data_IF_284652942478
#
_entry.id   IF_284652942478
#
_cell.length_a   1.000
_cell.length_b   1.000
_cell.length_c   1.000
_cell.angle_alpha   90.00
_cell.angle_beta   90.00
_cell.angle_gamma   90.00
#
_symmetry.space_group_name_H-M   'P 1'
#
loop_
_entity.id
_entity.type
_entity.pdbx_description
1 polymer ?
#
# COMPACT_ATOMS: atom_id res chain seq x y z
N UNK A 1 -22.89 4.50 27.60
CA UNK A 1 -22.71 3.31 26.96
C UNK A 1 -22.92 3.56 25.62
N UNK A 2 -22.06 3.21 25.29
CA UNK A 2 -22.56 2.98 23.23
C UNK A 2 -23.65 2.57 22.76
N UNK A 3 -24.23 3.45 21.98
CA UNK A 3 -25.40 2.57 21.62
C UNK A 3 -25.45 1.62 20.33
N UNK A 4 -25.82 0.25 20.86
CA UNK A 4 -26.13 -0.99 19.95
C UNK A 4 -26.96 -0.46 18.55
N UNK A 5 -26.61 0.42 18.30
CA UNK A 5 -27.22 0.98 17.02
C UNK A 5 -26.06 1.54 16.40
N UNK A 6 -25.24 2.38 16.63
CA UNK A 6 -23.59 3.03 16.58
C UNK A 6 -22.84 1.59 16.27
N UNK A 7 -22.63 0.92 17.63
CA UNK A 7 -21.98 -0.67 17.17
C UNK A 7 -22.63 -1.19 15.45
N UNK A 8 -23.95 -1.40 15.40
CA UNK A 8 -23.96 -2.05 14.49
C UNK A 8 -24.09 -1.16 13.34
N UNK A 9 -23.71 0.02 12.82
CA UNK A 9 -23.61 0.71 11.89
C UNK A 9 -21.93 0.55 11.59
N UNK A 10 -21.30 1.04 12.93
CA UNK A 10 -19.78 0.50 12.48
C UNK A 10 -19.76 -0.58 11.83
N UNK A 11 -20.06 -1.88 12.01
CA UNK A 11 -20.02 -3.62 11.74
C UNK A 11 -20.26 -3.54 10.53
N UNK A 12 -21.59 -2.89 9.80
CA UNK A 12 -22.10 -2.95 8.55
C UNK A 12 -20.87 -1.85 7.58
N UNK A 13 -20.57 -0.91 8.00
CA UNK A 13 -19.62 -0.08 7.49
C UNK A 13 -18.00 -1.19 7.43
N UNK A 14 -17.70 -1.87 8.17
CA UNK A 14 -16.67 -2.68 8.52
C UNK A 14 -16.99 -3.82 7.12
N UNK A 15 -17.93 -4.83 7.17
CA UNK A 15 -18.51 -5.49 6.30
C UNK A 15 -18.67 -5.20 5.19
N UNK A 16 -19.15 -4.42 4.84
CA UNK A 16 -19.36 -3.60 3.31
C UNK A 16 -17.94 -3.07 2.56
N UNK A 17 -17.03 -2.48 3.20
CA UNK A 17 -15.23 -1.96 2.88
C UNK A 17 -14.99 -3.53 2.82
N UNK A 18 -14.61 -4.48 4.06
CA UNK A 18 -13.53 -5.85 3.65
C UNK A 18 -14.44 -6.64 2.93
N UNK A 19 -14.12 -6.92 1.83
CA UNK A 19 -14.88 -8.31 1.03
C UNK A 19 -14.74 -9.57 1.72
N UNK A 20 -13.46 -9.68 2.48
CA UNK A 20 -12.86 -11.18 3.10
C UNK A 20 -13.52 -10.57 4.76
N UNK A 21 -14.50 -11.56 5.06
CA UNK A 21 -15.20 -11.76 6.32
C UNK A 21 -14.33 -12.65 7.09
N UNK A 22 -13.70 -13.17 7.12
CA UNK A 22 -12.44 -13.83 8.06
C UNK A 22 -12.07 -12.35 9.02
N UNK A 23 -11.21 -12.99 10.64
CA UNK A 23 -11.25 -12.11 11.56
C UNK A 23 -11.72 -10.91 11.60
N UNK A 24 -13.37 -10.26 11.26
CA UNK A 24 -13.99 -9.23 11.65
C UNK A 24 -13.91 -9.12 12.40
N UNK A 25 -14.33 -7.45 13.47
CA UNK A 25 -15.06 -7.68 14.87
C UNK A 25 -16.39 -7.81 15.01
N UNK A 26 -16.83 -8.30 15.68
CA UNK A 26 -18.03 -8.83 16.26
C UNK A 26 -18.97 -7.65 17.11
N UNK A 27 -20.03 -8.02 17.44
CA UNK A 27 -20.96 -6.80 18.25
C UNK A 27 -20.14 -7.07 19.63
N UNK A 28 -20.05 -8.56 20.01
CA UNK A 28 -19.36 -8.64 21.69
C UNK A 28 -17.97 -7.84 21.24
N UNK A 29 -17.75 -8.35 20.60
CA UNK A 29 -15.74 -7.51 20.55
C UNK A 29 -15.85 -6.31 20.78
N UNK A 30 -17.09 -5.53 20.26
CA UNK A 30 -17.10 -4.13 20.28
C UNK A 30 -17.90 -3.81 21.91
N UNK A 31 -18.43 -4.39 22.46
CA UNK A 31 -18.83 -4.36 23.93
C UNK A 31 -17.98 -4.72 24.56
N UNK A 32 -16.90 -5.31 24.59
CA UNK A 32 -16.01 -5.72 24.98
C UNK A 32 -14.50 -5.83 24.80
N UNK A 33 -14.16 -4.52 24.14
CA UNK A 33 -13.02 -4.63 23.36
C UNK A 33 -11.48 -5.16 24.00
N UNK A 34 -11.22 -5.70 23.37
CA UNK A 34 -9.32 -5.98 23.67
C UNK A 34 -8.48 -5.74 22.84
N UNK A 35 -7.30 -6.11 23.35
CA UNK A 35 -6.16 -4.96 22.73
C UNK A 35 -5.97 -5.94 21.46
N UNK A 36 -5.43 -7.37 21.72
CA UNK A 36 -5.50 -8.09 20.28
C UNK A 36 -6.43 -7.50 19.19
N UNK A 37 -8.17 -7.40 19.62
CA UNK A 37 -8.78 -7.29 18.36
C UNK A 37 -8.55 -5.76 18.11
N UNK A 38 -8.21 -4.35 18.77
CA UNK A 38 -7.89 -3.25 18.42
C UNK A 38 -6.91 -3.48 17.00
N UNK A 39 -5.81 -4.98 18.04
CA UNK A 39 -4.59 -4.19 17.41
C UNK A 39 -4.63 -5.23 15.99
N UNK A 40 -5.27 -6.20 15.74
CA UNK A 40 -5.82 -6.72 14.71
C UNK A 40 -6.56 -5.86 13.71
N UNK A 41 -7.59 -5.44 14.15
CA UNK A 41 -8.49 -4.33 13.04
C UNK A 41 -7.57 -3.43 12.32
N UNK A 42 -6.65 -2.71 13.14
CA UNK A 42 -5.84 -1.60 12.84
C UNK A 42 -5.04 -2.22 12.26
N UNK A 43 -4.60 -3.34 12.31
CA UNK A 43 -2.80 -4.24 11.28
C UNK A 43 -4.06 -3.89 10.00
N UNK A 44 -5.22 -4.62 9.75
CA UNK A 44 -6.36 -4.99 8.62
C UNK A 44 -6.07 -3.88 7.62
N UNK A 45 -6.94 -2.58 8.48
CA UNK A 45 -6.99 -1.21 7.62
C UNK A 45 -5.19 -0.85 7.14
N UNK A 46 -4.32 -1.21 7.49
CA UNK A 46 -2.95 -1.30 7.10
C UNK A 46 -2.43 -2.32 6.14
N UNK A 47 -2.87 -3.24 5.67
CA UNK A 47 -2.90 -3.83 5.26
C UNK A 47 -3.26 -3.64 3.53
N UNK A 48 -4.76 -2.75 3.41
CA UNK A 48 -5.05 -1.74 2.27
C UNK A 48 -3.48 -1.17 1.70
N UNK A 49 -3.28 -0.10 2.39
CA UNK A 49 -1.62 0.21 2.02
C UNK A 49 -0.75 -0.91 1.34
N UNK A 50 -0.86 -1.69 1.78
CA UNK A 50 0.34 -3.01 1.75
C UNK A 50 1.20 -3.27 2.76
N UNK A 51 1.22 -2.19 3.94
CA UNK A 51 1.78 -2.87 4.86
C UNK A 51 1.25 -4.04 6.04
N UNK A 52 2.74 -4.79 5.58
CA UNK A 52 2.16 -6.47 6.58
C UNK A 52 2.52 -6.01 7.77
N UNK A 53 1.38 -6.86 9.11
CA UNK A 53 1.73 -7.02 10.14
C UNK A 53 2.94 -7.61 10.59
N UNK A 54 3.97 -8.01 10.09
CA UNK A 54 5.13 -8.92 10.46
C UNK A 54 6.00 -7.35 10.14
N UNK A 55 5.87 -6.70 9.60
CA UNK A 55 7.27 -5.04 9.46
C UNK A 55 7.32 -4.41 10.91
N UNK A 56 5.39 -4.39 11.48
CA UNK A 56 5.42 -3.52 12.71
C UNK A 56 6.31 -4.29 13.95
N UNK A 57 6.59 -5.52 13.94
CA UNK A 57 7.56 -6.20 14.23
C UNK A 57 8.80 -5.75 14.78
N UNK A 58 9.42 -5.44 13.24
CA UNK A 58 10.77 -4.72 13.20
C UNK A 58 11.00 -3.41 13.92
N UNK A 59 12.17 -3.64 14.67
CA UNK A 59 12.26 -2.05 16.04
C UNK A 59 12.81 -1.23 14.27
N UNK A 60 12.65 -0.14 14.73
CA UNK A 60 13.35 0.93 14.36
C UNK A 60 14.59 1.16 14.49
N UNK A 61 16.01 1.41 13.93
CA UNK A 61 17.35 1.88 13.73
C UNK A 61 17.30 2.42 15.12
N UNK A 62 16.25 3.79 15.30
CA UNK A 62 16.36 4.69 16.67
C UNK A 62 15.84 4.46 17.96
N UNK A 63 14.34 3.01 17.88
CA UNK A 63 14.24 2.17 18.70
C UNK A 63 15.17 1.37 19.48
N UNK A 64 16.17 0.86 18.54
CA UNK A 64 17.15 -0.16 18.88
C UNK A 64 18.81 0.15 19.47
N UNK A 65 18.85 1.66 19.09
CA UNK A 65 19.83 2.40 19.95
C UNK A 65 19.52 3.19 21.23
N UNK A 66 18.11 3.03 21.20
CA UNK A 66 17.78 4.25 22.65
C UNK A 66 17.53 3.10 23.69
N UNK A 67 17.60 1.71 23.68
CA UNK A 67 17.74 0.93 24.75
C UNK A 67 18.26 -0.06 25.12
N UNK A 68 19.35 -0.05 26.23
CA UNK A 68 20.32 -0.95 26.52
C UNK A 68 19.85 -2.01 26.75
N UNK A 69 18.78 -2.78 26.71
CA UNK A 69 18.41 -4.06 26.39
C UNK A 69 16.96 -4.74 25.42
N UNK A 70 17.47 -4.02 24.23
CA UNK A 70 16.42 -4.20 23.41
C UNK A 70 15.45 -5.38 22.85
N UNK A 71 15.93 -6.49 23.95
CA UNK A 71 14.92 -7.25 23.22
C UNK A 71 13.75 -7.54 24.44
N UNK A 72 13.77 -6.77 25.63
CA UNK A 72 13.08 -6.29 26.70
C UNK A 72 11.81 -5.86 25.95
N UNK A 73 11.67 -5.50 25.16
CA UNK A 73 10.67 -4.08 24.43
C UNK A 73 9.92 -4.80 23.06
N UNK A 74 10.69 -6.20 22.69
CA UNK A 74 9.96 -6.68 21.75
C UNK A 74 8.67 -6.90 21.25
N UNK A 75 7.73 -6.77 22.47
CA UNK A 75 6.33 -7.37 22.66
C UNK A 75 5.97 -6.01 22.31
N UNK A 76 6.49 -4.66 22.81
CA UNK A 76 5.81 -3.45 23.02
C UNK A 76 5.82 -2.95 21.63
N UNK A 77 7.14 -3.16 21.16
CA UNK A 77 7.47 -2.55 19.26
C UNK A 77 6.21 -2.58 18.72
N UNK A 78 5.73 -3.94 18.38
CA UNK A 78 4.57 -3.88 17.25
C UNK A 78 3.29 -2.77 17.46
N UNK A 79 3.14 -2.79 18.94
CA UNK A 79 2.04 -1.52 19.56
C UNK A 79 2.23 -0.10 19.18
N UNK A 80 3.81 0.34 19.14
CA UNK A 80 4.78 1.32 19.78
C UNK A 80 4.50 2.02 17.79
N UNK A 81 4.78 1.22 17.26
CA UNK A 81 4.96 1.34 15.29
C UNK A 81 3.52 1.39 14.93
N UNK A 82 2.76 0.65 15.53
CA UNK A 82 1.33 0.85 15.06
C UNK A 82 0.42 2.07 15.47
N UNK A 83 0.73 2.24 16.47
CA UNK A 83 0.37 3.88 17.09
C UNK A 83 0.68 5.13 16.47
N UNK A 84 1.71 4.89 16.28
CA UNK A 84 3.11 6.31 15.43
C UNK A 84 2.22 6.52 13.97
N UNK A 85 1.86 5.08 13.45
CA UNK A 85 1.25 5.53 11.84
C UNK A 85 -0.03 5.37 11.97
N UNK A 86 -0.88 5.27 12.68
CA UNK A 86 -2.18 5.83 12.82
C UNK A 86 -2.37 7.52 13.30
N UNK A 87 -0.86 7.71 14.21
CA UNK A 87 -1.63 9.13 14.57
C UNK A 87 -0.69 10.08 13.65
N UNK A 88 0.43 9.56 12.61
CA UNK A 88 0.50 10.71 11.48
C UNK A 88 -0.91 10.09 10.31
N UNK A 89 -1.22 9.11 10.35
CA UNK A 89 -2.41 9.04 8.98
C UNK A 89 -3.26 10.36 9.88
N UNK A 90 -3.87 9.87 11.28
CA UNK A 90 -5.24 10.85 11.37
C UNK A 90 -4.69 12.70 11.24
N UNK A 91 -3.29 13.29 11.85
CA UNK A 91 -2.72 14.40 11.40
C UNK A 91 -2.35 14.78 10.16
N UNK A 92 -1.92 13.73 9.29
CA UNK A 92 -2.46 14.49 8.00
C UNK A 92 -3.66 14.57 7.17
N UNK A 93 -4.56 13.74 7.52
CA UNK A 93 -5.83 13.38 7.25
C UNK A 93 -6.73 15.16 7.84
N UNK A 94 -6.24 15.70 9.06
CA UNK A 94 -6.97 16.33 9.27
C UNK A 94 -8.11 15.41 10.25
N UNK A 95 -7.87 14.59 10.64
CA UNK A 95 -8.88 13.63 11.22
C UNK A 95 -8.64 14.11 12.77
N UNK A 96 -10.16 14.79 13.54
CA UNK A 96 -9.61 15.24 14.71
C UNK A 96 -9.76 14.36 15.55
N UNK A 97 -9.50 13.03 16.02
CA UNK A 97 -9.22 11.91 17.23
C UNK A 97 -8.20 12.23 17.80
N UNK A 98 -8.25 12.16 19.05
CA UNK A 98 -7.33 12.34 19.94
C UNK A 98 -6.35 10.71 20.23
N UNK A 99 -5.97 10.46 18.99
CA UNK A 99 -5.80 8.56 19.43
C UNK A 99 -4.59 8.84 20.15
N UNK A 100 -4.67 7.34 20.87
CA UNK A 100 -3.51 7.18 22.15
C UNK A 100 -3.41 5.69 22.01
N UNK A 101 -2.13 5.12 22.54
CA UNK A 101 -1.52 4.15 23.31
C UNK A 101 -2.64 3.06 23.94
N UNK A 102 -3.10 4.20 24.79
CA UNK A 102 -4.72 3.46 25.86
C UNK A 102 -5.52 2.89 24.70
N UNK A 103 -5.55 3.64 23.55
CA UNK A 103 -6.75 3.37 22.53
C UNK A 103 -6.78 2.00 22.39
N UNK A 104 -5.34 1.63 22.12
CA UNK A 104 -4.66 -0.27 21.43
C UNK A 104 -4.92 -0.72 23.20
N UNK A 105 -3.87 -0.58 23.40
CA UNK A 105 -3.74 -1.44 24.97
C UNK A 105 -4.94 -2.21 25.66
N UNK A 106 -5.59 -0.67 25.95
CA UNK A 106 -6.70 -1.06 26.94
C UNK A 106 -8.01 -0.17 26.45
N UNK A 107 -8.89 -0.74 25.50
CA UNK A 107 -9.66 -0.10 24.66
C UNK A 107 -11.25 0.09 25.54
N UNK A 108 -11.85 1.01 25.57
CA UNK A 108 -12.88 1.36 25.96
C UNK A 108 -13.81 1.07 24.70
N UNK A 109 -15.00 0.49 25.33
CA UNK A 109 -16.12 0.27 24.54
C UNK A 109 -16.88 1.64 23.37
N UNK A 110 -17.19 2.57 24.09
CA UNK A 110 -17.41 4.04 23.17
C UNK A 110 -15.82 4.33 22.84
N UNK A 111 -15.14 4.54 23.04
CA UNK A 111 -14.33 5.16 22.86
C UNK A 111 -13.97 3.96 21.52
N UNK A 112 -13.76 3.15 21.76
CA UNK A 112 -12.76 2.01 20.47
C UNK A 112 -14.01 2.18 19.57
N UNK A 113 -15.17 2.54 19.27
CA UNK A 113 -16.29 2.69 17.87
C UNK A 113 -16.00 3.86 17.63
N UNK A 114 -15.68 5.47 18.90
CA UNK A 114 -15.25 6.23 18.02
C UNK A 114 -13.94 6.23 17.06
N UNK A 115 -12.69 5.16 17.44
CA UNK A 115 -11.60 5.10 16.99
C UNK A 115 -11.78 4.60 16.12
N UNK A 116 -12.69 3.65 15.73
CA UNK A 116 -12.79 2.43 14.34
C UNK A 116 -13.81 3.56 13.67
N UNK A 117 -14.36 3.91 13.67
CA UNK A 117 -15.15 4.81 12.42
C UNK A 117 -14.55 5.56 11.94
N UNK A 118 -13.35 6.60 12.68
CA UNK A 118 -12.44 7.70 12.21
C UNK A 118 -11.23 6.56 11.32
N UNK A 119 -10.84 5.62 11.97
CA UNK A 119 -10.13 4.53 10.85
C UNK A 119 -11.13 4.38 9.72
N UNK A 120 -12.42 3.78 9.78
CA UNK A 120 -12.96 3.68 8.29
C UNK A 120 -13.41 4.68 7.82
N UNK A 121 -13.90 5.82 8.87
CA UNK A 121 -14.07 6.89 7.49
C UNK A 121 -12.34 7.67 6.67
N UNK A 122 -11.06 7.62 7.53
CA UNK A 122 -9.90 7.84 6.32
C UNK A 122 -9.92 5.98 5.34
N UNK A 123 -10.24 5.05 5.40
CA UNK A 123 -10.36 4.50 4.65
C UNK A 123 -10.97 4.36 3.01
N UNK A 124 -12.35 4.82 3.27
CA UNK A 124 -13.32 5.19 2.41
C UNK A 124 -12.82 6.36 2.08
N UNK A 125 -12.23 7.48 2.93
CA UNK A 125 -11.95 8.40 1.82
C UNK A 125 -10.62 8.21 0.93
N UNK A 126 -9.72 7.46 1.70
CA UNK A 126 -8.20 6.93 0.37
C UNK A 126 -8.59 6.23 -0.56
N UNK A 127 -9.78 5.39 -0.45
CA UNK A 127 -10.19 4.33 -1.52
C UNK A 127 -10.58 5.31 -2.49
N UNK A 128 -11.80 6.79 -2.46
CA UNK A 128 -12.50 7.05 -3.28
C UNK A 128 -11.47 8.18 -3.84
N UNK A 129 -10.04 8.37 -3.11
CA UNK A 129 -8.91 8.82 -3.61
C UNK A 129 -8.32 8.10 -4.87
N UNK A 130 -7.66 6.97 -4.78
CA UNK A 130 -7.49 6.07 -5.74
C UNK A 130 -8.47 5.89 -6.79
N UNK A 131 -9.57 5.65 -6.59
CA UNK A 131 -10.75 5.64 -7.45
C UNK A 131 -10.49 6.99 -8.80
N UNK A 132 -10.89 8.08 -8.25
CA UNK A 132 -10.71 9.27 -8.83
C UNK A 132 -9.15 9.56 -9.51
N UNK A 133 -8.19 8.71 -8.79
CA UNK A 133 -6.96 9.15 -9.68
C UNK A 133 -6.37 7.77 -10.74
N UNK A 134 -7.58 6.65 -10.62
CA UNK A 134 -7.35 5.69 -11.64
C UNK A 134 -7.09 6.40 -13.24
N UNK A 135 -8.25 7.03 -13.48
CA UNK A 135 -7.69 7.48 -14.54
C UNK A 135 -6.14 7.53 -15.43
N UNK A 136 -6.16 8.41 -14.25
CA UNK A 136 -4.71 9.12 -14.74
C UNK A 136 -3.40 8.15 -14.62
N UNK A 137 -3.64 6.96 -13.72
CA UNK A 137 -2.97 5.93 -13.68
C UNK A 137 -2.72 5.48 -15.02
N UNK A 138 -4.01 4.82 -15.43
CA UNK A 138 -4.16 4.24 -16.93
C UNK A 138 -3.65 4.96 -18.23
N UNK A 139 -3.70 6.31 -18.07
CA UNK A 139 -2.82 7.63 -18.83
C UNK A 139 -1.43 7.04 -18.85
N UNK A 140 -1.36 7.03 -17.33
CA UNK A 140 0.58 6.64 -17.14
C UNK A 140 0.91 5.81 -17.62
N UNK A 141 0.19 4.57 -17.50
CA UNK A 141 0.14 2.86 -18.06
C UNK A 141 0.68 2.89 -19.55
N UNK A 142 -0.75 3.39 -20.06
CA UNK A 142 -1.18 3.60 -21.82
C UNK A 142 0.25 4.02 -22.61
N UNK A 143 0.84 5.70 -21.72
CA UNK A 143 1.94 6.01 -22.36
C UNK A 143 3.27 5.69 -22.35
N UNK A 144 3.59 4.50 -21.23
CA UNK A 144 4.42 3.46 -20.81
C UNK A 144 4.40 2.25 -22.31
N UNK A 145 3.50 2.31 -22.19
CA UNK A 145 3.25 0.85 -23.41
C UNK A 145 3.79 1.49 -24.58
N UNK A 146 3.31 2.29 -24.97
CA UNK A 146 3.28 3.15 -26.00
C UNK A 146 4.93 3.53 -26.13
N UNK A 147 5.39 3.99 -25.36
CA UNK A 147 6.87 4.27 -25.10
C UNK A 147 7.50 2.76 -25.51
N UNK A 148 7.09 1.74 -24.61
CA UNK A 148 8.30 0.49 -25.00
C UNK A 148 7.89 0.08 -26.40
N UNK A 149 6.44 0.23 -27.38
CA UNK A 149 6.62 -0.35 -28.59
C UNK A 149 7.13 0.77 -29.66
N UNK A 150 7.36 1.92 -29.01
CA UNK A 150 8.59 2.62 -30.03
C UNK A 150 9.73 2.73 -30.25
N UNK A 151 10.54 2.34 -28.80
CA UNK A 151 11.46 2.04 -28.35
C UNK A 151 12.22 0.10 -29.04
N UNK A 152 10.58 -0.60 -29.02
CA UNK A 152 11.12 -1.59 -30.02
C UNK A 152 11.24 -1.67 -31.67
N UNK A 153 10.24 -0.73 -32.17
CA UNK A 153 10.36 -0.67 -33.03
C UNK A 153 11.46 0.11 -34.07
N UNK A 154 11.84 0.89 -32.95
CA UNK A 154 13.23 1.68 -33.38
C UNK A 154 14.68 1.06 -33.46
N UNK A 155 14.87 0.45 -32.66
CA UNK A 155 15.63 -1.46 -32.14
C UNK A 155 15.41 -2.16 -33.88
N UNK A 156 14.08 -2.62 -34.00
CA UNK A 156 14.04 -3.40 -35.67
C UNK A 156 14.59 -2.73 -36.56
N UNK A 157 14.02 -1.25 -36.41
CA UNK A 157 14.21 -0.15 -38.05
C UNK A 157 16.03 -0.06 -37.77
N UNK A 158 16.57 0.14 -36.99
CA UNK A 158 17.68 0.01 -37.04
C UNK A 158 18.71 -1.23 -37.46
N UNK A 159 18.31 -2.32 -36.92
CA UNK A 159 18.62 -3.78 -37.34
C UNK A 159 18.46 -3.78 -39.38
N UNK A 160 17.24 -3.41 -39.51
CA UNK A 160 17.05 -3.48 -40.81
C UNK A 160 17.60 -2.93 -41.66
N UNK A 161 18.07 -1.25 -41.16
CA UNK A 161 18.65 -0.54 -41.94
C UNK A 161 20.49 -0.89 -42.11
N UNK A 162 21.06 -1.61 -41.10
CA UNK A 162 22.08 -2.28 -40.57
C UNK A 162 22.35 -3.14 -41.68
N UNK A 163 21.36 -4.06 -42.05
CA UNK A 163 20.84 -4.88 -42.81
C UNK A 163 21.15 -5.52 -43.96
N UNK A 164 20.57 -3.98 -44.60
CA UNK A 164 20.48 -3.72 -46.10
C UNK A 164 21.90 -2.70 -46.07
N UNK A 165 22.66 -1.68 -45.30
CA UNK A 165 23.74 -1.66 -45.50
C UNK A 165 24.45 -2.18 -45.73
N UNK A 166 24.66 -3.25 -45.38
CA UNK A 166 25.63 -4.91 -45.07
C UNK A 166 25.45 -5.50 -46.72
N UNK A 167 24.36 -5.43 -47.00
CA UNK A 167 23.91 -5.75 -48.44
C UNK A 167 24.24 -5.13 -49.84
N UNK A 168 23.84 -3.84 -49.48
CA UNK A 168 24.59 -2.83 -50.26
C UNK A 168 26.01 -3.20 -50.78
N UNK A 169 27.21 -2.71 -49.68
CA UNK A 169 28.45 -3.32 -49.28
C UNK A 169 28.80 -4.45 -49.64
N UNK A 170 28.71 -5.55 -49.69
CA UNK A 170 28.90 -6.44 -50.38
C UNK A 170 28.05 -6.83 -51.57
N UNK A 171 27.20 -6.40 -52.04
CA UNK A 171 26.80 -5.87 -53.79
C UNK A 171 27.85 -5.03 -54.21
N UNK A 172 28.39 -3.83 -54.10
CA UNK A 172 29.32 -3.32 -54.36
C UNK A 172 30.58 -3.88 -54.11
N UNK A 173 31.10 -4.69 -53.03
CA UNK A 173 32.41 -5.09 -53.17
C UNK A 173 32.28 -6.55 -54.73
N UNK A 174 31.63 -7.53 -54.57
CA UNK A 174 31.20 -8.54 -55.57
C UNK A 174 31.13 -7.25 -56.77
N UNK A 175 30.97 -6.46 -57.29
CA UNK A 175 30.38 -5.34 -58.40
C UNK A 175 32.26 -5.36 -58.90
N UNK A 176 32.97 -4.56 -57.73
CA UNK A 176 34.46 -4.27 -58.20
C UNK A 176 35.33 -5.42 -58.27
N UNK A 177 34.94 -6.29 -57.85
CA UNK A 177 36.00 -7.68 -57.88
C UNK A 177 35.62 -7.97 -59.26
N UNK A 178 34.30 -8.16 -59.66
CA UNK A 178 34.07 -8.51 -61.47
C UNK A 178 34.83 -7.57 -62.52
N UNK A 179 34.94 -6.36 -62.10
CA UNK A 179 35.55 -5.87 -63.10
C UNK A 179 36.96 -5.31 -63.05
N UNK A 180 37.43 -5.81 -62.14
CA UNK A 180 39.06 -6.13 -62.12
C UNK A 180 39.37 -7.76 -62.18
N UNK A 181 38.92 -8.63 -62.66
CA UNK A 181 38.95 -9.63 -63.67
C UNK A 181 38.50 -9.72 -64.78
N UNK A 182 38.15 -8.63 -65.71
CA UNK A 182 38.28 -8.42 -67.23
C UNK A 182 39.02 -7.45 -67.25
#
# INVERSE_FOLDING_TARGET
>A
MASNNAMMQLLEKIEDFFQDQSDLPTLQDLKNPTSTMVYKFLGRGLLEFGIEMDSLKMAHYSQSTCSAYPDNYTEIIPYINLYKIYRDIFDIADIKVDFSMRDILQPRPNRNVKVMNAVMDFLDFADKQVYEMTPIFDEIRNAKEKAKQIEEAKQMLRKDINEAMHREKQIDERKREATLAE
#
